data_IF_427933874324
#
_entry.id   IF_427933874324
#
_cell.length_a   1.000
_cell.length_b   1.000
_cell.length_c   1.000
_cell.angle_alpha   90.00
_cell.angle_beta   90.00
_cell.angle_gamma   90.00
#
_symmetry.space_group_name_H-M   'P 1'
#
loop_
_entity.id
_entity.type
_entity.pdbx_description
1 polymer ?
#
# COMPACT_ATOMS: atom_id res chain seq x y z
N UNK A 1 23.95 -26.78 36.86
CA UNK A 1 24.75 -26.46 35.75
C UNK A 1 23.73 -26.90 34.35
N UNK A 2 23.51 -26.03 33.80
CA UNK A 2 23.47 -25.08 33.46
C UNK A 2 22.28 -24.70 32.94
N UNK A 3 21.53 -23.54 32.84
CA UNK A 3 20.41 -22.69 32.83
C UNK A 3 20.41 -22.37 30.78
N UNK A 4 19.31 -23.04 30.49
CA UNK A 4 18.78 -22.87 29.51
C UNK A 4 17.72 -22.05 29.00
N UNK A 5 18.37 -20.36 29.35
CA UNK A 5 17.44 -19.17 29.08
C UNK A 5 18.69 -18.00 28.10
N UNK A 6 18.34 -17.93 26.59
CA UNK A 6 18.63 -17.14 25.55
C UNK A 6 17.23 -17.14 25.12
N UNK A 7 16.11 -16.61 25.36
CA UNK A 7 16.18 -14.40 25.85
C UNK A 7 16.36 -13.95 24.44
N UNK A 8 16.33 -14.28 23.04
CA UNK A 8 16.09 -13.00 22.11
C UNK A 8 14.77 -13.25 22.08
N UNK A 9 13.96 -12.04 22.27
CA UNK A 9 12.39 -11.68 21.44
C UNK A 9 12.36 -11.44 20.44
N UNK A 10 12.56 -11.80 19.23
CA UNK A 10 12.76 -11.17 17.52
C UNK A 10 11.77 -10.26 17.66
N UNK A 11 12.02 -8.67 18.10
CA UNK A 11 11.52 -7.82 17.22
C UNK A 11 11.17 -7.70 15.94
N UNK A 12 10.45 -8.29 15.17
CA UNK A 12 9.77 -8.02 14.02
C UNK A 12 9.77 -6.91 13.84
N UNK A 13 10.69 -6.18 13.03
CA UNK A 13 11.12 -4.60 12.35
C UNK A 13 9.41 -4.39 11.83
N UNK A 14 8.88 -3.38 11.87
CA UNK A 14 7.62 -3.13 11.72
C UNK A 14 7.74 -3.22 9.85
N UNK A 15 6.54 -4.01 8.96
CA UNK A 15 7.14 -4.32 7.64
C UNK A 15 6.35 -2.75 7.53
N UNK A 16 7.08 -1.73 7.03
CA UNK A 16 6.72 -0.56 6.25
C UNK A 16 6.49 -0.94 4.76
N UNK A 17 5.14 -0.57 4.60
CA UNK A 17 4.68 -0.81 2.91
C UNK A 17 3.91 0.93 2.54
N UNK A 18 4.63 1.16 1.07
CA UNK A 18 4.48 2.39 0.74
C UNK A 18 3.97 1.92 -0.85
N UNK A 19 3.34 3.26 -1.38
CA UNK A 19 3.47 2.99 -2.99
C UNK A 19 4.21 2.56 -3.59
N UNK A 20 4.35 1.87 -4.81
CA UNK A 20 5.87 1.86 -5.72
C UNK A 20 6.19 2.50 -6.61
N UNK A 21 6.76 3.06 -7.52
CA UNK A 21 7.44 3.71 -8.37
C UNK A 21 6.47 3.17 -9.91
N UNK A 22 5.47 4.03 -10.35
CA UNK A 22 4.56 4.00 -11.04
C UNK A 22 5.32 4.53 -13.15
N UNK A 23 5.90 3.89 -13.55
CA UNK A 23 6.83 4.03 -14.55
C UNK A 23 6.13 5.24 -15.80
N UNK A 24 4.31 5.12 -15.52
CA UNK A 24 3.62 6.06 -16.09
C UNK A 24 3.89 7.79 -15.56
N UNK A 25 4.00 7.75 -14.27
CA UNK A 25 4.36 9.15 -13.59
C UNK A 25 5.70 8.77 -13.31
N UNK A 26 6.68 9.06 -13.96
CA UNK A 26 8.11 9.75 -13.89
C UNK A 26 8.06 10.77 -13.40
N UNK A 27 7.55 11.71 -13.96
CA UNK A 27 7.82 13.40 -13.07
C UNK A 27 7.24 13.85 -11.93
N UNK A 28 7.87 15.16 -11.25
CA UNK A 28 7.78 14.96 -9.58
C UNK A 28 6.44 15.55 -9.49
N UNK A 29 5.36 15.92 -10.39
CA UNK A 29 4.53 16.23 -10.43
C UNK A 29 3.35 14.63 -10.04
N UNK A 30 2.80 14.25 -8.85
CA UNK A 30 2.17 13.40 -8.78
C UNK A 30 0.84 13.30 -8.79
N UNK A 31 0.11 14.55 -9.25
CA UNK A 31 -0.89 14.61 -9.15
C UNK A 31 -2.03 13.61 -9.82
N UNK A 32 -1.35 13.31 -11.05
CA UNK A 32 -2.18 12.28 -11.95
C UNK A 32 -1.84 11.07 -11.60
N UNK A 33 -1.01 10.59 -10.24
CA UNK A 33 -0.60 8.99 -10.59
C UNK A 33 -2.00 9.51 -8.81
N UNK A 34 -1.84 9.80 -8.14
CA UNK A 34 -3.02 10.08 -6.84
C UNK A 34 -4.77 9.98 -7.72
N UNK A 35 -4.57 10.77 -8.93
CA UNK A 35 -5.83 11.13 -9.19
C UNK A 35 -6.55 10.19 -10.12
N UNK A 36 -5.90 8.97 -11.20
CA UNK A 36 -5.81 8.01 -11.29
C UNK A 36 -6.08 6.35 -10.53
N UNK A 37 -5.07 6.64 -9.35
CA UNK A 37 -5.12 5.73 -8.62
C UNK A 37 -6.35 5.94 -7.56
N UNK A 38 -7.20 7.17 -7.55
CA UNK A 38 -8.44 7.12 -7.20
C UNK A 38 -9.56 6.73 -7.82
N UNK A 39 -9.63 6.96 -9.07
CA UNK A 39 -10.75 6.45 -9.77
C UNK A 39 -10.58 4.94 -10.45
N UNK A 40 -8.96 4.61 -10.35
CA UNK A 40 -9.14 3.38 -10.35
C UNK A 40 -9.87 2.13 -9.05
N UNK A 41 -10.11 2.39 -7.61
CA UNK A 41 -10.25 2.16 -7.04
C UNK A 41 -11.72 1.91 -6.94
N UNK A 42 -12.33 3.41 -7.11
CA UNK A 42 -13.56 3.15 -7.39
C UNK A 42 -14.62 2.53 -8.42
N UNK A 43 -13.87 2.78 -9.87
CA UNK A 43 -14.14 1.70 -10.86
C UNK A 43 -13.91 0.63 -10.45
N UNK A 44 -13.16 -0.15 -9.94
CA UNK A 44 -12.80 -1.62 -9.20
C UNK A 44 -13.70 -1.78 -8.12
N UNK A 45 -14.23 -0.73 -7.05
CA UNK A 45 -15.50 -1.37 -6.57
C UNK A 45 -16.68 -1.44 -7.36
N UNK A 46 -16.70 -0.95 -8.63
CA UNK A 46 -18.15 -0.86 -9.25
C UNK A 46 -18.46 -1.80 -9.76
N UNK A 47 -17.35 -2.03 -11.13
CA UNK A 47 -17.38 -3.70 -11.63
C UNK A 47 -17.09 -4.88 -10.65
N UNK A 48 -16.16 -4.93 -9.59
CA UNK A 48 -15.98 -6.32 -8.94
C UNK A 48 -16.61 -6.55 -7.89
N UNK A 49 -17.44 -5.61 -7.24
CA UNK A 49 -18.06 -5.36 -5.49
C UNK A 49 -16.65 -5.03 -4.83
N UNK A 50 -16.86 -5.68 -3.51
CA UNK A 50 -16.19 -4.77 -2.18
C UNK A 50 -15.18 -5.98 -2.03
N UNK A 51 -15.23 -7.28 -2.00
CA UNK A 51 -14.83 -8.74 -1.93
C UNK A 51 -13.49 -8.99 -3.10
N UNK A 52 -13.02 -7.84 -3.99
CA UNK A 52 -12.60 -7.95 -4.78
C UNK A 52 -10.92 -7.34 -4.44
N UNK A 53 -9.88 -8.15 -3.79
CA UNK A 53 -8.49 -8.33 -2.91
C UNK A 53 -7.74 -7.65 -4.03
N UNK A 54 -7.28 -7.04 -5.49
CA UNK A 54 -7.43 -6.17 -5.85
C UNK A 54 -6.88 -4.80 -6.20
N UNK A 55 -8.49 -4.54 -5.83
CA UNK A 55 -9.36 -3.18 -5.36
C UNK A 55 -8.47 -2.49 -4.38
N UNK A 56 -7.97 -3.54 -3.50
CA UNK A 56 -7.47 -2.82 -1.90
C UNK A 56 -5.92 -2.51 -2.33
N UNK A 57 -5.18 -2.65 -3.71
CA UNK A 57 -3.91 -2.09 -3.97
C UNK A 57 -4.16 -0.53 -4.69
N UNK A 58 -4.84 -0.25 -5.22
CA UNK A 58 -5.02 1.16 -5.74
C UNK A 58 -5.84 1.69 -4.23
N UNK A 59 -6.67 0.98 -3.30
CA UNK A 59 -6.81 1.96 -1.88
C UNK A 59 -5.32 2.59 -1.09
N UNK A 60 -4.69 1.47 -1.30
CA UNK A 60 -3.40 2.02 -0.16
C UNK A 60 -2.76 2.94 -0.94
N UNK A 61 -2.78 2.81 -2.04
CA UNK A 61 -1.95 3.47 -2.80
C UNK A 61 -2.43 4.77 -3.19
N UNK A 62 -3.68 5.34 -3.54
CA UNK A 62 -4.13 6.16 -3.36
C UNK A 62 -3.92 7.31 -2.30
N UNK A 63 -4.28 6.26 -1.30
CA UNK A 63 -4.35 6.93 0.34
C UNK A 63 -2.84 7.40 0.48
N UNK A 64 -2.08 6.95 -0.38
CA UNK A 64 -0.41 7.56 0.23
C UNK A 64 -0.26 8.60 -0.58
N UNK A 65 -0.35 8.66 -1.98
CA UNK A 65 -0.16 9.90 -2.57
C UNK A 65 -1.48 10.64 -2.95
N UNK A 66 -2.52 10.91 -2.43
CA UNK A 66 -3.45 12.28 -2.09
C UNK A 66 -3.22 12.55 -0.95
N UNK A 67 -3.54 14.20 -0.56
CA UNK A 67 -3.88 14.65 0.34
C UNK A 67 -5.36 14.70 1.50
N UNK A 68 -5.47 14.48 2.29
CA UNK A 68 -6.72 14.29 3.14
C UNK A 68 -7.38 15.46 2.81
#
# INVERSE_FOLDING_TARGET
>A
MSVAVMSQSEQEKPKYWTAPFDPRFTNTNQTKNCWQSYLDYHRCLKKKGEDFEPCLYFMRVYKILCPN
#
